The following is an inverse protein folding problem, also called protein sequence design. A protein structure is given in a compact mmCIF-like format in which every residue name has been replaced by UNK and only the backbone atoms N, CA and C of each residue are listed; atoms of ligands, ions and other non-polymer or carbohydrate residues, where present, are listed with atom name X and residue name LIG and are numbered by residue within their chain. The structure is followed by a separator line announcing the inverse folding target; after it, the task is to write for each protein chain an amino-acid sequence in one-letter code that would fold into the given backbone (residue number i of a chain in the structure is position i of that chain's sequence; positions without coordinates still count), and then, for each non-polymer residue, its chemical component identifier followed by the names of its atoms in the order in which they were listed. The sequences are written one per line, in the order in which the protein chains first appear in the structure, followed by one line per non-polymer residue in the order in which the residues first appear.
data_IF_546129060570
#
_entry.id   IF_546129060570
#
_cell.length_a   1.000
_cell.length_b   1.000
_cell.length_c   1.000
_cell.angle_alpha   90.00
_cell.angle_beta   90.00
_cell.angle_gamma   90.00
#
_symmetry.space_group_name_H-M   'P 1'
#
loop_
_entity.id
_entity.type
_entity.pdbx_description
1 polymer ?
#
# COMPACT_ATOMS: atom_id res chain seq x y z
N UNK A 1 -10.62 -14.58 10.09
CA UNK A 1 -11.11 -14.90 9.17
C UNK A 1 -12.44 -16.08 9.18
N UNK A 2 -13.27 -15.59 8.75
CA UNK A 2 -14.52 -16.60 9.31
C UNK A 2 -15.34 -16.51 7.19
N UNK A 3 -15.65 -17.78 6.86
CA UNK A 3 -16.14 -17.72 5.66
C UNK A 3 -17.34 -19.34 5.73
N UNK A 4 -17.50 -19.47 4.42
CA UNK A 4 -18.28 -20.36 3.84
C UNK A 4 -18.68 -20.47 2.48
N UNK A 5 -18.19 -21.61 1.60
CA UNK A 5 -18.32 -21.97 0.68
C UNK A 5 -19.18 -22.88 -0.01
N UNK A 6 -19.76 -23.11 -0.77
CA UNK A 6 -20.94 -24.08 -1.73
C UNK A 6 -20.63 -23.95 -2.91
N UNK A 7 -20.00 -25.34 -3.47
CA UNK A 7 -19.83 -26.01 -4.70
C UNK A 7 -21.28 -27.16 -5.31
N UNK A 8 -21.52 -26.72 -6.49
CA UNK A 8 -22.47 -27.63 -6.87
C UNK A 8 -21.71 -28.27 -8.44
N UNK A 9 -21.94 -29.15 -9.03
CA UNK A 9 -22.31 -29.76 -10.39
C UNK A 9 -23.54 -30.38 -10.70
N UNK A 10 -24.18 -29.87 -12.24
CA UNK A 10 -24.77 -30.33 -12.47
C UNK A 10 -25.29 -30.32 -13.94
N UNK A 11 -25.39 -32.15 -13.89
CA UNK A 11 -25.64 -32.62 -15.41
C UNK A 11 -27.05 -33.45 -15.73
N UNK A 12 -28.14 -32.07 -15.81
CA UNK A 12 -29.46 -31.79 -16.54
C UNK A 12 -29.78 -33.07 -17.59
N UNK A 13 -28.66 -33.37 -18.50
CA UNK A 13 -28.95 -34.34 -20.20
C UNK A 13 -27.48 -34.41 -20.35
N UNK A 14 -27.08 -36.21 -21.00
CA UNK A 14 -26.02 -35.55 -21.96
C UNK A 14 -25.47 -35.05 -22.47
N UNK A 15 -23.88 -34.52 -22.16
CA UNK A 15 -23.47 -33.16 -22.43
C UNK A 15 -23.57 -31.82 -22.09
N UNK A 16 -24.70 -32.31 -21.10
CA UNK A 16 -24.49 -30.36 -20.89
C UNK A 16 -24.45 -30.61 -19.08
N UNK A 17 -23.63 -29.93 -18.91
CA UNK A 17 -23.00 -29.78 -17.47
C UNK A 17 -23.01 -28.44 -17.22
N UNK A 18 -23.14 -27.50 -15.83
CA UNK A 18 -22.99 -26.44 -15.13
C UNK A 18 -22.48 -26.51 -14.18
N UNK A 19 -21.56 -26.13 -13.37
CA UNK A 19 -20.63 -25.69 -12.10
C UNK A 19 -21.40 -24.35 -11.75
N UNK A 20 -20.78 -24.46 -10.16
CA UNK A 20 -21.63 -23.41 -9.41
C UNK A 20 -20.51 -23.41 -7.98
N UNK A 21 -19.85 -22.18 -8.05
CA UNK A 21 -19.53 -21.83 -6.70
C UNK A 21 -19.28 -20.62 -6.32
N UNK A 22 -19.77 -20.51 -4.76
CA UNK A 22 -19.82 -19.60 -3.91
C UNK A 22 -19.40 -19.45 -2.87
N UNK A 23 -18.39 -17.93 -2.71
CA UNK A 23 -18.20 -18.00 -1.23
C UNK A 23 -18.25 -17.01 -0.78
N UNK A 24 -18.16 -16.97 0.33
CA UNK A 24 -18.86 -15.70 2.09
C UNK A 24 -17.72 -15.52 2.65
N UNK A 25 -16.87 -14.75 2.61
CA UNK A 25 -15.83 -14.11 3.66
C UNK A 25 -15.79 -13.31 4.07
N UNK A 26 -15.26 -13.41 5.63
CA UNK A 26 -15.54 -12.20 6.36
C UNK A 26 -13.70 -12.01 6.95
N UNK A 27 -13.34 -11.36 6.86
CA UNK A 27 -11.97 -10.64 7.22
C UNK A 27 -11.73 -9.97 7.97
N UNK A 28 -11.16 -9.57 9.34
CA UNK A 28 -10.75 -8.58 10.32
C UNK A 28 -9.47 -9.38 10.81
N UNK A 29 -8.97 -7.53 10.99
CA UNK A 29 -7.57 -7.32 12.10
C UNK A 29 -8.20 -7.32 13.47
N UNK A 30 -7.36 -7.69 13.81
CA UNK A 30 -7.40 -7.98 15.71
C UNK A 30 -7.24 -6.60 15.84
N UNK A 31 -7.82 -6.24 16.84
CA UNK A 31 -7.76 -5.10 18.18
C UNK A 31 -6.12 -5.21 18.40
N UNK A 32 -5.38 -3.78 18.42
CA UNK A 32 -3.82 -3.55 19.05
C UNK A 32 -2.68 -3.57 18.09
N UNK A 33 -3.36 -3.98 16.91
CA UNK A 33 -2.08 -3.72 15.42
C UNK A 33 -2.35 -2.61 15.15
N UNK A 34 -1.25 -2.11 15.05
CA UNK A 34 -0.99 -0.97 14.28
C UNK A 34 0.41 -0.78 13.20
N UNK A 35 0.01 0.16 12.30
CA UNK A 35 1.15 0.37 11.34
C UNK A 35 1.45 1.24 10.89
N UNK A 36 2.32 2.54 10.48
CA UNK A 36 2.66 3.78 9.65
C UNK A 36 2.07 3.57 8.29
N UNK A 37 1.03 4.39 7.73
CA UNK A 37 1.08 4.22 6.52
C UNK A 37 1.94 4.92 5.45
N UNK A 38 2.20 4.31 4.81
CA UNK A 38 3.80 4.53 4.03
C UNK A 38 2.92 5.99 2.82
N UNK A 39 2.12 6.15 2.81
CA UNK A 39 1.02 6.55 1.56
C UNK A 39 0.55 7.93 2.49
N UNK A 40 0.36 7.60 3.47
CA UNK A 40 -0.02 9.43 4.51
C UNK A 40 0.67 8.77 6.01
N UNK A 41 1.91 9.07 5.74
CA UNK A 41 2.66 9.20 7.31
C UNK A 41 2.57 10.41 8.41
N UNK A 42 2.16 11.48 7.47
CA UNK A 42 1.49 12.53 8.64
C UNK A 42 0.22 12.55 9.15
N UNK A 43 -0.53 11.59 8.78
CA UNK A 43 -1.98 11.29 8.50
C UNK A 43 -2.63 12.77 8.89
N UNK A 44 -2.83 13.38 7.66
CA UNK A 44 -3.39 15.06 7.89
C UNK A 44 -4.26 14.97 7.76
N UNK A 45 -5.20 13.97 8.17
CA UNK A 45 -6.80 14.26 8.31
C UNK A 45 -6.67 14.49 10.09
N UNK A 46 -5.97 13.43 10.61
CA UNK A 46 -5.94 13.68 12.29
C UNK A 46 -4.61 14.83 12.83
N UNK A 47 -3.85 15.10 11.91
CA UNK A 47 -2.37 15.84 12.14
C UNK A 47 -2.69 16.81 10.94
N UNK A 48 -3.05 18.34 10.95
CA UNK A 48 -3.30 19.27 9.46
C UNK A 48 -2.00 19.48 9.44
N UNK A 49 -1.83 19.91 10.78
CA UNK A 49 -0.07 20.73 10.82
C UNK A 49 1.26 20.27 10.82
N UNK A 50 1.06 18.58 10.60
CA UNK A 50 2.04 17.63 9.83
C UNK A 50 2.05 17.70 8.65
N UNK A 51 3.22 17.13 7.94
CA UNK A 51 3.75 17.10 6.71
C UNK A 51 4.78 15.60 6.39
N UNK A 52 4.85 15.41 5.63
CA UNK A 52 5.64 14.30 4.70
C UNK A 52 6.63 15.15 4.08
N UNK A 53 8.13 14.92 5.05
CA UNK A 53 9.72 15.31 4.05
C UNK A 53 10.27 14.21 3.11
N UNK A 54 10.75 14.77 2.11
CA UNK A 54 11.66 13.68 1.69
C UNK A 54 13.17 14.32 1.26
N UNK A 55 13.54 14.13 1.82
CA UNK A 55 15.09 15.23 1.93
C UNK A 55 15.88 14.65 0.73
N UNK A 56 15.87 13.33 -0.02
CA UNK A 56 16.67 13.07 -0.99
C UNK A 56 15.91 12.40 -1.95
N UNK A 57 15.90 13.44 -3.21
CA UNK A 57 15.23 12.85 -4.82
C UNK A 57 15.29 11.41 -5.07
N UNK A 58 16.67 10.96 -4.80
CA UNK A 58 17.36 9.66 -4.94
C UNK A 58 16.84 8.21 -4.00
N UNK A 59 16.17 8.99 -2.76
CA UNK A 59 16.41 7.18 -1.96
C UNK A 59 14.84 7.62 -1.43
N UNK A 60 14.66 6.35 -1.04
CA UNK A 60 12.92 5.69 -0.05
C UNK A 60 12.97 6.52 1.30
N UNK A 61 13.57 7.34 1.47
CA UNK A 61 13.59 8.14 3.45
C UNK A 61 12.98 9.04 3.08
N UNK A 62 11.72 9.10 3.69
CA UNK A 62 10.85 10.14 4.45
C UNK A 62 10.96 10.36 5.50
N UNK A 63 10.32 11.74 5.85
CA UNK A 63 10.20 12.04 7.45
C UNK A 63 8.78 12.52 7.36
N UNK A 64 8.31 12.69 8.89
CA UNK A 64 7.21 13.82 8.94
C UNK A 64 7.99 15.03 10.17
N UNK A 65 7.13 16.17 9.51
CA UNK A 65 7.37 17.28 10.38
C UNK A 65 6.38 17.80 10.87
N UNK A 66 6.16 19.13 11.49
CA UNK A 66 5.19 20.22 11.64
C UNK A 66 5.36 20.94 10.29
N UNK A 67 4.88 21.52 9.88
CA UNK A 67 4.49 22.76 9.00
C UNK A 67 5.47 23.88 9.29
N UNK A 68 4.95 24.28 10.50
CA UNK A 68 6.33 25.15 11.13
C UNK A 68 7.58 25.13 10.91
N UNK A 69 7.93 23.95 11.64
CA UNK A 69 9.45 23.73 11.65
C UNK A 69 9.90 23.51 9.85
N UNK A 70 9.26 23.29 8.98
CA UNK A 70 9.56 23.08 7.45
C UNK A 70 9.68 24.67 6.90
N UNK A 71 8.50 25.80 7.37
CA UNK A 71 8.76 26.90 7.05
C UNK A 71 9.38 27.36 7.49
N UNK A 72 9.83 27.18 8.86
CA UNK A 72 11.18 28.46 9.62
C UNK A 72 12.72 28.01 8.76
N UNK A 73 12.50 26.36 8.06
CA UNK A 73 13.98 25.95 7.60
C UNK A 73 14.18 26.82 6.36
N UNK A 74 13.17 26.47 5.35
CA UNK A 74 13.04 26.69 4.18
C UNK A 74 13.19 28.80 4.20
N UNK A 75 13.11 29.55 5.47
CA UNK A 75 13.21 30.59 5.35
C UNK A 75 14.84 31.23 5.66
N UNK A 76 15.39 29.78 6.53
CA UNK A 76 16.93 30.26 7.06
C UNK A 76 17.67 29.85 6.42
N UNK A 77 17.40 28.83 5.16
CA UNK A 77 18.29 28.33 3.95
C UNK A 77 17.68 27.90 2.80
N UNK A 78 16.90 29.04 2.18
CA UNK A 78 16.10 28.95 1.08
C UNK A 78 17.20 27.56 0.30
N UNK A 79 16.26 26.80 -0.44
CA UNK A 79 17.07 26.19 -1.50
C UNK A 79 18.00 26.75 -2.39
N UNK A 80 19.20 26.14 -2.33
CA UNK A 80 20.38 26.96 -3.08
C UNK A 80 19.92 26.29 -4.78
N UNK A 81 20.34 27.33 -5.48
CA UNK A 81 19.88 27.03 -7.26
C UNK A 81 20.63 25.73 -7.52
N UNK A 82 19.93 24.85 -8.81
CA UNK A 82 19.76 23.69 -9.06
C UNK A 82 21.89 23.50 -9.33
N UNK A 83 22.49 22.75 -8.66
CA UNK A 83 24.12 22.10 -8.47
C UNK A 83 24.42 21.94 -6.68
N UNK A 84 23.72 23.23 -5.97
CA UNK A 84 24.30 22.84 -4.65
C UNK A 84 23.32 22.40 -3.55
N UNK A 85 22.85 21.31 -3.50
CA UNK A 85 21.99 20.56 -2.74
C UNK A 85 22.28 20.37 -1.50
N UNK A 86 22.25 21.79 -0.69
CA UNK A 86 22.08 21.95 0.69
C UNK A 86 21.01 22.73 1.36
N UNK A 87 20.04 21.53 1.06
CA UNK A 87 18.77 22.18 1.91
C UNK A 87 18.95 21.56 3.39
N UNK A 88 18.45 22.68 4.32
CA UNK A 88 18.16 21.80 5.57
C UNK A 88 17.52 20.90 6.11
N UNK A 89 16.36 20.31 5.02
CA UNK A 89 15.84 19.13 4.97
C UNK A 89 16.14 18.11 5.48
N UNK A 90 17.59 17.81 4.70
CA UNK A 90 18.36 16.67 5.48
C UNK A 90 18.45 16.19 6.82
N UNK A 91 19.11 17.40 7.67
CA UNK A 91 19.24 17.48 8.57
C UNK A 91 17.85 17.51 9.33
N UNK A 92 16.95 17.89 9.05
CA UNK A 92 15.33 17.71 10.14
C UNK A 92 15.10 16.34 9.70
N UNK A 93 15.30 15.25 8.78
CA UNK A 93 14.96 14.34 8.39
C UNK A 93 15.91 13.14 9.06
N UNK A 94 17.26 13.60 9.92
CA UNK A 94 17.91 12.92 10.47
C UNK A 94 17.57 11.84 11.30
N UNK A 95 16.66 11.73 12.32
CA UNK A 95 15.80 11.45 13.37
C UNK A 95 15.50 10.21 12.77
N UNK A 96 14.95 10.19 11.50
CA UNK A 96 14.29 8.66 11.40
C UNK A 96 15.72 7.79 10.58
N UNK A 97 17.22 8.49 10.71
CA UNK A 97 18.36 7.46 10.61
C UNK A 97 18.53 7.19 11.25
N UNK A 98 18.66 8.09 12.59
CA UNK A 98 19.75 7.71 13.69
C UNK A 98 19.60 6.61 14.66
N UNK A 99 19.08 5.46 14.06
CA UNK A 99 18.49 4.00 14.15
C UNK A 99 18.82 2.89 13.28
N UNK A 100 19.43 3.72 12.01
CA UNK A 100 19.74 3.41 10.95
C UNK A 100 21.51 3.14 10.52
N UNK A 101 21.84 1.85 10.22
CA UNK A 101 23.08 1.98 9.71
C UNK A 101 23.12 2.41 8.16
N UNK A 102 24.66 3.33 7.34
CA UNK A 102 24.44 3.20 6.06
C UNK A 102 25.08 1.65 5.62
N UNK A 103 23.92 0.97 4.92
CA UNK A 103 24.37 -0.51 4.47
C UNK A 103 25.89 -0.86 3.83
N UNK A 104 26.61 0.37 3.48
CA UNK A 104 27.94 0.61 2.37
C UNK A 104 28.81 0.87 3.21
N UNK A 105 28.86 1.71 4.37
CA UNK A 105 29.86 2.17 5.05
C UNK A 105 29.93 1.36 6.50
N UNK A 106 28.67 0.73 6.91
CA UNK A 106 28.67 0.30 7.92
C UNK A 106 28.24 1.27 9.19
N UNK A 107 28.61 2.50 8.69
CA UNK A 107 28.25 3.66 10.10
C UNK A 107 27.02 3.69 10.30
N UNK A 108 26.50 4.37 11.43
CA UNK A 108 25.69 5.51 12.08
C UNK A 108 25.15 6.51 11.18
N UNK A 109 24.06 6.52 10.59
CA UNK A 109 23.36 7.90 9.62
C UNK A 109 24.64 9.15 9.77
N UNK A 110 23.89 8.78 11.33
CA UNK A 110 24.90 10.28 12.14
C UNK A 110 26.60 10.42 11.70
N UNK A 111 27.27 9.74 11.54
CA UNK A 111 28.59 9.67 11.56
C UNK A 111 29.45 9.49 9.98
N UNK A 112 28.27 9.42 9.31
CA UNK A 112 28.67 9.42 7.65
C UNK A 112 28.66 11.10 6.91
N UNK A 113 29.56 11.16 6.36
CA UNK A 113 29.63 12.79 5.70
C UNK A 113 28.91 12.18 4.47
N UNK A 114 28.04 11.87 4.56
CA UNK A 114 27.76 11.83 3.02
C UNK A 114 26.82 13.11 2.57
N UNK A 115 26.94 14.77 3.92
CA UNK A 115 26.44 15.82 2.88
C UNK A 115 27.67 16.57 2.41
N UNK A 116 27.62 17.48 1.29
CA UNK A 116 28.51 18.37 0.68
C UNK A 116 29.29 18.69 1.85
N UNK A 117 30.53 19.56 1.30
CA UNK A 117 31.55 20.51 2.28
C UNK A 117 30.67 21.59 3.15
N UNK A 118 29.68 21.93 2.63
CA UNK A 118 28.50 23.11 3.23
C UNK A 118 27.79 22.30 4.19
N UNK A 119 28.03 20.87 4.86
CA UNK A 119 26.86 20.62 6.11
C UNK A 119 27.42 21.32 6.76
N UNK A 120 26.41 21.98 7.87
CA UNK A 120 26.40 22.96 8.83
C UNK A 120 26.13 22.13 10.40
N UNK A 121 27.01 21.77 11.13
CA UNK A 121 27.10 20.76 12.40
C UNK A 121 26.18 21.14 13.33
N UNK A 122 26.14 22.54 12.99
CA UNK A 122 24.90 23.44 14.25
C UNK A 122 23.16 23.38 14.11
N UNK A 123 23.20 22.25 12.78
CA UNK A 123 22.04 21.86 12.82
C UNK A 123 22.36 20.35 12.57
N UNK A 124 23.16 19.51 13.27
CA UNK A 124 22.83 18.58 14.05
C UNK A 124 21.59 18.50 14.91
N UNK A 125 20.87 17.57 14.91
CA UNK A 125 19.74 17.31 15.79
C UNK A 125 19.65 17.32 16.59
N UNK A 126 20.75 17.30 17.49
CA UNK A 126 21.26 17.05 18.87
C UNK A 126 21.19 18.51 19.43
N UNK A 127 20.94 19.62 19.06
CA UNK A 127 21.10 21.16 18.89
C UNK A 127 19.68 21.68 18.95
N UNK A 128 19.03 22.14 19.93
CA UNK A 128 17.31 22.50 19.49
C UNK A 128 17.90 24.07 19.29
N UNK A 129 18.72 24.42 18.15
CA UNK A 129 19.62 25.59 17.40
C UNK A 129 18.33 25.82 16.58
N UNK A 130 18.07 25.87 15.20
CA UNK A 130 17.34 26.45 14.49
C UNK A 130 15.75 25.93 14.48
N UNK A 131 15.18 24.52 15.06
CA UNK A 131 14.62 23.99 15.17
C UNK A 131 13.39 25.34 16.11
N UNK A 132 12.94 26.26 15.86
CA UNK A 132 11.40 26.54 16.77
C UNK A 132 11.08 26.19 17.71
N UNK A 133 11.61 25.66 19.09
CA UNK A 133 10.86 24.80 19.57
C UNK A 133 10.44 23.20 19.24
N UNK A 134 10.99 22.87 18.41
CA UNK A 134 10.97 21.57 18.28
C UNK A 134 12.18 20.53 18.37
N UNK A 135 11.86 19.49 18.84
CA UNK A 135 12.91 18.49 18.87
C UNK A 135 12.25 17.32 17.65
N UNK A 136 13.16 17.36 17.22
CA UNK A 136 13.51 16.07 16.14
C UNK A 136 12.86 14.43 16.43
N UNK A 137 14.00 14.39 17.80
CA UNK A 137 13.47 13.15 18.26
C UNK A 137 12.07 12.71 19.35
N UNK A 138 11.29 13.56 19.33
CA UNK A 138 9.99 14.19 19.73
C UNK A 138 8.99 13.61 18.68
N UNK A 139 9.38 13.47 17.38
CA UNK A 139 8.64 13.42 16.35
C UNK A 139 8.20 11.62 16.34
N UNK A 140 6.87 11.57 16.38
CA UNK A 140 6.37 10.64 15.92
C UNK A 140 7.38 9.31 15.24
N UNK A 141 7.37 7.80 16.14
CA UNK A 141 7.83 6.66 15.76
C UNK A 141 9.19 7.37 15.09
N UNK A 142 10.03 8.18 16.01
CA UNK A 142 11.42 9.18 15.61
C UNK A 142 11.52 9.84 14.10
N UNK A 143 10.12 10.22 13.56
CA UNK A 143 9.84 11.04 12.48
C UNK A 143 9.65 10.10 11.62
N UNK A 144 9.03 8.63 11.39
CA UNK A 144 9.01 7.75 10.57
C UNK A 144 7.49 7.92 9.92
N UNK A 145 6.45 8.20 11.44
CA UNK A 145 5.18 9.11 10.89
C UNK A 145 4.10 8.66 12.14
N UNK A 146 2.81 8.73 11.99
CA UNK A 146 1.92 8.27 12.95
C UNK A 146 1.84 6.75 12.64
N UNK A 147 1.25 6.20 13.54
CA UNK A 147 0.83 4.71 13.42
C UNK A 147 -0.54 4.79 13.66
N UNK A 148 -1.25 4.54 12.47
CA UNK A 148 -3.08 4.18 12.62
C UNK A 148 -2.89 3.05 12.78
N UNK A 149 -4.63 2.78 13.65
CA UNK A 149 -4.57 1.62 14.30
C UNK A 149 -5.59 1.07 13.12
N UNK A 150 -5.12 -0.81 12.73
CA UNK A 150 -6.01 -1.31 12.01
C UNK A 150 -6.68 -2.38 12.73
N UNK A 151 -7.20 -2.22 13.94
CA UNK A 151 -8.26 -2.98 14.70
C UNK A 151 -9.39 -2.80 13.63
N UNK A 152 -9.78 -4.23 13.54
CA UNK A 152 -11.35 -4.07 12.79
C UNK A 152 -11.54 -3.65 11.33
N UNK A 153 -10.45 -3.11 10.68
CA UNK A 153 -10.16 -3.48 9.06
C UNK A 153 -10.33 -4.38 8.15
N UNK A 154 -10.47 -4.52 7.35
CA UNK A 154 -10.27 -5.73 6.35
C UNK A 154 -9.21 -6.30 5.73
N UNK A 155 -8.74 -7.68 5.43
CA UNK A 155 -7.89 -7.91 4.68
C UNK A 155 -7.82 -7.49 3.87
N UNK A 156 -6.57 -7.01 2.75
CA UNK A 156 -6.63 -6.73 1.52
C UNK A 156 -6.79 -7.87 0.26
N UNK A 157 -7.29 -8.12 -0.49
CA UNK A 157 -7.82 -8.59 -1.91
C UNK A 157 -8.73 -9.69 -1.31
N UNK A 158 -9.78 -9.26 -0.36
CA UNK A 158 -11.08 -10.61 0.23
C UNK A 158 -12.36 -10.12 0.47
N UNK A 159 -12.58 -10.48 -1.06
CA UNK A 159 -14.12 -9.98 -1.46
C UNK A 159 -15.23 -10.92 -0.37
N UNK A 160 -15.61 -9.77 0.37
CA UNK A 160 -16.88 -10.24 1.32
C UNK A 160 -17.62 -11.40 0.67
N UNK A 161 -17.35 -11.58 -0.62
CA UNK A 161 -18.59 -12.46 -1.51
C UNK A 161 -17.98 -12.64 -3.50
N UNK A 162 -17.68 -13.88 -3.54
CA UNK A 162 -17.52 -14.44 -4.33
C UNK A 162 -18.66 -14.87 -5.42
N UNK A 163 -19.08 -15.37 -6.74
CA UNK A 163 -19.67 -15.91 -7.57
C UNK A 163 -18.74 -17.06 -8.95
N UNK A 164 -18.79 -17.98 -9.60
CA UNK A 164 -18.43 -18.36 -10.20
C UNK A 164 -19.12 -19.60 -10.81
N UNK A 165 -19.95 -19.15 -11.81
CA UNK A 165 -20.66 -20.25 -12.91
C UNK A 165 -19.87 -20.25 -13.91
N UNK A 166 -19.83 -21.98 -14.82
CA UNK A 166 -19.62 -22.41 -15.93
C UNK A 166 -20.68 -23.44 -16.37
N UNK A 167 -20.76 -23.35 -17.55
CA UNK A 167 -22.11 -24.05 -18.41
C UNK A 167 -20.73 -24.91 -19.80
N UNK A 168 -21.34 -26.12 -19.99
CA UNK A 168 -20.45 -26.78 -20.72
C UNK A 168 -21.53 -27.46 -22.06
N UNK A 169 -21.79 -27.60 -23.02
CA UNK A 169 -22.28 -27.97 -23.75
C UNK A 169 -21.98 -29.02 -24.90
N UNK A 170 -21.98 -30.13 -25.31
CA UNK A 170 -21.53 -30.64 -26.11
C UNK A 170 -22.11 -31.52 -27.11
N UNK A 171 -22.05 -31.58 -28.27
CA UNK A 171 -23.12 -32.43 -29.36
C UNK A 171 -22.16 -32.72 -30.15
N UNK A 172 -22.32 -34.02 -30.64
CA UNK A 172 -22.03 -35.03 -31.92
C UNK A 172 -22.24 -33.68 -32.96
N UNK A 173 -21.29 -33.00 -33.66
CA UNK A 173 -21.59 -32.59 -34.61
C UNK A 173 -21.34 -33.91 -36.34
N UNK A 174 -20.62 -34.95 -36.45
CA UNK A 174 -20.18 -35.76 -37.62
C UNK A 174 -19.95 -36.87 -36.65
N UNK A 175 -19.76 -38.04 -37.30
CA UNK A 175 -18.89 -39.40 -36.82
C UNK A 175 -17.52 -39.18 -36.35
N UNK A 176 -16.98 -38.01 -36.35
CA UNK A 176 -15.63 -37.49 -36.16
C UNK A 176 -15.62 -36.40 -35.85
N UNK A 177 -16.13 -35.83 -35.42
CA UNK A 177 -16.45 -34.35 -35.08
C UNK A 177 -17.51 -34.00 -33.73
N UNK A 178 -16.76 -33.20 -32.73
CA UNK A 178 -17.82 -32.97 -31.74
C UNK A 178 -17.47 -31.40 -31.63
N UNK A 179 -18.43 -30.54 -31.03
CA UNK A 179 -18.99 -29.11 -30.85
C UNK A 179 -18.73 -29.11 -29.26
N UNK A 180 -17.98 -28.41 -28.39
CA UNK A 180 -18.33 -28.20 -27.27
C UNK A 180 -18.89 -26.41 -26.69
N UNK A 181 -19.74 -25.93 -26.83
CA UNK A 181 -19.77 -24.48 -26.37
C UNK A 181 -19.55 -24.25 -24.81
N UNK A 182 -18.62 -23.47 -24.26
CA UNK A 182 -18.10 -23.16 -23.18
C UNK A 182 -18.70 -21.77 -22.61
N UNK A 183 -19.14 -21.89 -21.50
CA UNK A 183 -19.15 -20.27 -21.28
C UNK A 183 -19.22 -20.19 -19.30
N UNK A 184 -18.13 -19.11 -18.96
CA UNK A 184 -18.02 -18.74 -17.99
C UNK A 184 -19.07 -17.35 -17.12
N UNK A 185 -18.88 -17.21 -16.01
CA UNK A 185 -18.93 -16.28 -15.42
C UNK A 185 -18.48 -15.90 -14.08
N UNK A 186 -17.94 -14.84 -13.67
CA UNK A 186 -17.19 -14.33 -12.55
C UNK A 186 -18.14 -13.72 -12.06
N UNK A 187 -17.88 -13.43 -10.91
CA UNK A 187 -18.44 -11.92 -9.79
C UNK A 187 -17.82 -11.73 -8.65
N UNK A 188 -17.24 -10.48 -8.15
CA UNK A 188 -16.50 -10.62 -7.07
C UNK A 188 -17.23 -9.46 -6.18
N UNK A 189 -17.38 -8.81 -5.01
CA UNK A 189 -18.23 -8.14 -4.53
C UNK A 189 -16.51 -6.81 -4.45
N UNK A 190 -16.65 -5.70 -3.47
CA UNK A 190 -15.41 -4.75 -3.23
C UNK A 190 -14.85 -5.61 -2.71
N UNK A 191 -13.15 -5.21 -2.88
CA UNK A 191 -12.70 -5.30 -1.59
C UNK A 191 -11.28 -4.23 -1.47
N UNK A 192 -10.16 -3.98 -0.44
CA UNK A 192 -9.36 -3.48 -0.30
C UNK A 192 -8.15 -3.84 -0.75
N UNK A 193 -7.59 -2.67 -1.07
CA UNK A 193 -6.29 -2.87 -1.50
C UNK A 193 -5.06 -3.37 -0.63
N UNK A 194 -5.57 -1.77 0.51
CA UNK A 194 -4.51 -2.24 1.69
C UNK A 194 -4.83 -2.56 3.16
N UNK A 195 -3.95 -2.82 3.70
CA UNK A 195 -4.72 -3.14 5.16
C UNK A 195 -5.26 -1.72 6.01
N UNK A 196 -4.93 -0.38 5.50
CA UNK A 196 -5.39 0.76 5.92
C UNK A 196 -7.09 0.83 5.86
N UNK A 197 -7.72 0.47 4.63
CA UNK A 197 -9.43 0.41 4.39
C UNK A 197 -9.59 1.69 4.40
N UNK A 198 -8.47 2.86 3.41
CA UNK A 198 -8.46 3.89 2.94
C UNK A 198 -9.83 4.55 2.02
N UNK A 199 -10.83 4.84 2.53
CA UNK A 199 -12.26 5.08 1.87
C UNK A 199 -12.29 6.63 1.27
N UNK A 200 -11.87 7.06 0.22
CA UNK A 200 -12.19 5.90 -0.91
C UNK A 200 -11.04 4.98 -2.14
N UNK A 201 -9.75 5.36 -1.48
CA UNK A 201 -8.56 5.35 -2.13
C UNK A 201 -7.85 4.13 -1.97
N UNK A 202 -8.55 3.29 -1.01
CA UNK A 202 -7.95 1.99 -0.67
C UNK A 202 -9.40 0.50 -1.75
N UNK A 203 -10.56 1.23 -1.87
CA UNK A 203 -11.70 0.63 -2.15
C UNK A 203 -11.61 0.12 -3.51
N UNK A 204 -11.24 -1.14 -4.01
CA UNK A 204 -11.53 -1.72 -5.26
C UNK A 204 -12.91 -2.15 -5.41
N UNK A 205 -13.55 -1.52 -6.48
CA UNK A 205 -14.56 -1.71 -7.37
C UNK A 205 -14.76 -3.24 -7.19
N UNK A 206 -16.05 -4.32 -6.91
CA UNK A 206 -16.66 -5.20 -7.23
C UNK A 206 -16.63 -5.29 -9.08
N UNK A 207 -16.40 -6.53 -10.21
CA UNK A 207 -16.16 -6.66 -11.33
C UNK A 207 -16.56 -8.08 -11.48
N UNK A 208 -17.47 -7.70 -12.97
CA UNK A 208 -17.80 -8.98 -13.22
C UNK A 208 -17.21 -9.40 -14.61
N UNK A 209 -16.47 -10.48 -14.83
CA UNK A 209 -15.81 -11.26 -15.63
C UNK A 209 -17.08 -12.22 -16.80
N UNK A 210 -16.86 -12.17 -18.00
CA UNK A 210 -17.70 -13.23 -18.87
C UNK A 210 -16.64 -13.79 -19.79
N UNK A 211 -16.62 -15.31 -19.89
CA UNK A 211 -15.78 -15.63 -21.26
C UNK A 211 -16.77 -16.98 -21.89
N UNK A 212 -16.92 -16.93 -23.24
CA UNK A 212 -17.21 -17.93 -24.31
C UNK A 212 -16.32 -18.10 -25.13
N UNK A 213 -16.34 -19.43 -24.98
CA UNK A 213 -15.63 -20.45 -25.95
C UNK A 213 -16.19 -21.36 -26.71
N UNK A 214 -16.02 -21.65 -28.40
CA UNK A 214 -16.36 -22.69 -28.91
C UNK A 214 -15.43 -23.49 -29.08
N UNK A 215 -15.23 -24.89 -28.69
CA UNK A 215 -14.46 -25.98 -29.08
C UNK A 215 -14.51 -27.01 -30.37
N UNK A 216 -14.16 -27.13 -30.87
CA UNK A 216 -14.57 -28.15 -31.77
C UNK A 216 -13.06 -29.71 -31.80
N UNK A 217 -13.63 -30.73 -31.43
CA UNK A 217 -12.87 -32.11 -30.88
C UNK A 217 -13.02 -33.05 -32.42
N UNK A 218 -11.62 -33.38 -32.68
CA UNK A 218 -11.56 -34.39 -33.68
C UNK A 218 -11.53 -36.04 -32.42
N UNK A 219 -12.81 -37.11 -32.77
CA UNK A 219 -12.74 -37.88 -32.11
C UNK A 219 -12.17 -39.18 -32.95
#
# INVERSE_FOLDING_TARGET
VKGAEVEATYEPLPGLRFRFAGGYEHTRINDGQFSIDLMDRADVANHPDWMVVKPFATQASNCILPKYVMAALLVARPPVAAGNETSSVPGACANAYQHGVDPVTGMPYKAAPVFPDDYDPSLDMHDPGPYPGFDPASAPNNGEGWAKNLGGNELPNAPPFTISMSGDYTVPLTSDWAGTLHADYYWQDYSWARVFNANPYDRLRGYTNVNLALILTSQ
#
